data_IF_064587612687
#
_entry.id   IF_064587612687
#
_cell.length_a   1.000
_cell.length_b   1.000
_cell.length_c   1.000
_cell.angle_alpha   90.00
_cell.angle_beta   90.00
_cell.angle_gamma   90.00
#
_symmetry.space_group_name_H-M   'P 1'
#
loop_
_entity.id
_entity.type
_entity.pdbx_description
1 polymer ?
#
# COMPACT_ATOMS: atom_id res chain seq x y z
N UNK A 1 -11.46 32.56 -9.67
CA UNK A 1 -11.75 31.02 -10.44
C UNK A 1 -11.25 30.26 -9.50
N UNK A 2 -12.58 29.13 -9.49
CA UNK A 2 -12.52 28.09 -8.00
C UNK A 2 -11.56 27.23 -8.28
N UNK A 3 -11.09 26.82 -7.63
CA UNK A 3 -10.18 25.56 -7.08
C UNK A 3 -11.02 24.49 -6.86
N UNK A 4 -11.40 23.93 -8.43
CA UNK A 4 -12.17 22.35 -8.31
C UNK A 4 -11.14 21.59 -8.03
N UNK A 5 -11.36 21.43 -6.33
CA UNK A 5 -10.22 20.17 -6.01
C UNK A 5 -11.14 19.20 -6.43
N UNK A 6 -11.00 18.09 -7.41
CA UNK A 6 -11.66 16.90 -7.63
C UNK A 6 -12.20 16.55 -6.14
N UNK A 7 -13.37 16.69 -6.69
CA UNK A 7 -14.76 15.65 -5.86
C UNK A 7 -14.25 14.43 -5.05
N UNK A 8 -14.50 13.97 -4.10
CA UNK A 8 -13.97 12.55 -3.71
C UNK A 8 -12.96 12.08 -3.60
N UNK A 9 -11.99 12.37 -2.66
CA UNK A 9 -11.35 11.47 -1.79
C UNK A 9 -11.46 11.26 -0.30
N UNK A 10 -12.54 10.39 -0.60
CA UNK A 10 -12.84 9.67 0.87
C UNK A 10 -12.70 8.71 1.04
N UNK A 11 -11.35 8.13 1.04
CA UNK A 11 -10.35 7.62 1.74
C UNK A 11 -11.21 7.07 3.07
N UNK A 12 -12.60 6.28 3.24
CA UNK A 12 -12.39 5.53 4.53
C UNK A 12 -11.66 4.20 4.64
N UNK A 13 -10.39 4.58 4.83
CA UNK A 13 -9.50 3.63 5.23
C UNK A 13 -9.93 3.14 6.19
N UNK A 14 -10.20 2.11 6.22
CA UNK A 14 -10.25 0.96 7.77
C UNK A 14 -8.73 0.34 7.79
N UNK A 15 -8.52 0.90 8.65
CA UNK A 15 -7.15 0.56 9.35
C UNK A 15 -6.33 -0.45 9.65
N UNK A 16 -7.51 -1.90 9.24
CA UNK A 16 -7.14 -3.40 9.08
C UNK A 16 -7.84 -3.85 8.20
N UNK A 17 -7.49 -4.29 6.75
CA UNK A 17 -8.25 -5.14 5.96
C UNK A 17 -7.77 -6.82 5.70
N UNK A 18 -7.74 -6.67 7.10
CA UNK A 18 -7.37 -8.16 7.48
C UNK A 18 -8.04 -8.66 9.13
N UNK A 19 -7.80 -7.67 10.21
CA UNK A 19 -8.07 -8.28 11.34
C UNK A 19 -8.37 -6.81 12.22
N UNK A 20 -9.82 -6.63 12.37
CA UNK A 20 -10.94 -5.51 13.01
C UNK A 20 -10.17 -3.96 12.77
N UNK A 21 -11.29 -3.53 12.84
CA UNK A 21 -11.68 -2.24 12.38
C UNK A 21 -11.47 -1.10 13.72
N UNK A 22 -10.72 -1.64 14.49
CA UNK A 22 -10.42 -1.11 16.26
C UNK A 22 -9.34 -0.93 16.32
N UNK A 23 -8.16 0.06 16.50
CA UNK A 23 -6.91 0.72 16.97
C UNK A 23 -7.21 0.39 18.61
N UNK A 24 -6.64 -0.47 19.07
CA UNK A 24 -6.32 -0.50 20.43
C UNK A 24 -5.82 1.05 21.09
N UNK A 25 -6.74 1.75 22.11
CA UNK A 25 -6.27 2.84 22.62
C UNK A 25 -5.44 2.68 23.27
N UNK A 26 -5.72 3.33 24.53
CA UNK A 26 -5.37 3.34 25.90
C UNK A 26 -5.47 2.68 26.95
N UNK A 27 -4.71 1.85 27.93
CA UNK A 27 -5.41 1.27 29.01
C UNK A 27 -5.67 2.06 30.34
N UNK A 28 -5.09 2.95 30.34
CA UNK A 28 -5.08 4.30 31.32
C UNK A 28 -5.25 6.02 30.70
N UNK A 29 -5.51 6.69 31.87
CA UNK A 29 -5.34 8.45 31.25
C UNK A 29 -4.12 9.04 31.28
N UNK A 30 -3.17 7.90 31.61
CA UNK A 30 -1.82 9.15 31.72
C UNK A 30 -0.32 8.66 31.07
N UNK A 31 -0.18 7.11 30.01
CA UNK A 31 0.45 6.57 29.52
C UNK A 31 -0.30 6.62 27.94
N UNK A 32 0.75 7.23 26.82
CA UNK A 32 0.31 6.96 26.02
C UNK A 32 0.73 5.74 25.05
N UNK A 33 -0.59 5.41 24.34
CA UNK A 33 -0.80 4.06 23.43
C UNK A 33 0.06 4.46 22.26
N UNK A 34 1.02 3.88 21.98
CA UNK A 34 1.61 4.84 20.30
C UNK A 34 1.09 2.98 19.65
N UNK A 35 0.53 3.51 18.11
CA UNK A 35 0.53 1.82 17.63
C UNK A 35 1.12 2.65 16.07
N UNK A 36 1.55 1.69 15.40
CA UNK A 36 2.55 1.68 14.35
C UNK A 36 1.09 1.23 13.14
N UNK A 37 0.84 1.84 11.97
CA UNK A 37 0.59 1.65 11.27
C UNK A 37 1.16 0.58 9.99
N UNK A 38 0.57 -0.48 9.68
CA UNK A 38 1.50 -1.19 8.92
C UNK A 38 0.44 -2.18 7.91
N UNK A 39 0.62 -1.43 6.74
CA UNK A 39 1.09 -0.41 6.25
C UNK A 39 0.73 0.85 6.11
N UNK A 40 1.65 2.00 5.92
CA UNK A 40 1.70 3.46 6.29
C UNK A 40 0.37 3.88 5.35
N UNK A 41 -0.16 4.96 5.80
CA UNK A 41 -1.29 5.27 5.38
C UNK A 41 -0.49 6.90 4.51
N UNK A 42 -0.93 6.93 3.22
CA UNK A 42 -1.33 8.30 2.46
C UNK A 42 -2.72 9.14 2.65
N UNK A 43 -2.07 10.49 3.78
CA UNK A 43 -3.56 10.93 3.99
C UNK A 43 -3.41 12.71 4.13
N UNK A 44 -4.31 13.70 3.51
CA UNK A 44 -4.20 14.80 3.77
C UNK A 44 -4.94 15.65 4.83
N UNK A 45 -5.71 14.40 5.23
CA UNK A 45 -6.83 14.19 6.24
C UNK A 45 -7.13 13.06 6.94
N UNK A 46 -6.95 13.21 8.49
CA UNK A 46 -6.96 11.96 8.90
C UNK A 46 -8.67 12.70 9.97
N UNK A 47 -8.96 11.39 10.43
CA UNK A 47 -10.47 11.25 11.24
C UNK A 47 -10.36 10.54 12.49
N UNK A 48 -10.30 10.42 13.37
CA UNK A 48 -10.04 9.49 14.57
C UNK A 48 -11.59 9.37 15.06
N UNK A 49 -12.20 8.05 15.18
CA UNK A 49 -13.22 7.93 15.76
C UNK A 49 -13.25 7.29 16.83
N UNK A 50 -13.53 7.95 18.21
CA UNK A 50 -13.03 7.55 19.46
C UNK A 50 -14.89 6.07 19.64
N UNK A 51 -13.98 5.38 19.81
CA UNK A 51 -14.91 3.77 20.52
C UNK A 51 -14.69 3.17 21.65
N UNK A 52 -15.56 2.86 22.55
CA UNK A 52 -15.57 2.40 23.37
C UNK A 52 -16.66 0.76 23.68
N UNK A 53 -16.05 -0.03 24.28
CA UNK A 53 -17.04 -1.24 24.37
C UNK A 53 -18.00 -1.20 25.73
N UNK A 54 -17.53 -0.12 26.73
CA UNK A 54 -18.35 0.03 27.61
C UNK A 54 -19.30 1.13 27.20
N UNK A 55 -20.45 1.75 27.79
CA UNK A 55 -20.98 3.18 27.90
C UNK A 55 -20.17 4.25 28.60
N UNK A 56 -19.19 5.28 28.45
CA UNK A 56 -18.60 6.23 29.42
C UNK A 56 -18.54 7.09 28.61
N UNK A 57 -17.93 8.35 29.12
CA UNK A 57 -17.53 9.07 28.35
C UNK A 57 -15.99 9.19 27.42
N UNK A 58 -15.65 8.99 26.51
CA UNK A 58 -14.38 9.14 26.15
C UNK A 58 -13.47 10.32 25.82
N UNK A 59 -12.48 10.78 26.22
CA UNK A 59 -11.57 11.29 25.90
C UNK A 59 -10.44 11.36 25.26
N UNK A 60 -10.19 12.07 24.19
CA UNK A 60 -8.87 11.33 23.09
C UNK A 60 -7.62 12.65 23.47
N UNK A 61 -6.55 12.75 23.32
CA UNK A 61 -5.53 13.42 22.99
C UNK A 61 -4.42 12.68 22.27
N UNK A 62 -4.02 13.18 20.86
CA UNK A 62 -3.50 12.18 19.68
C UNK A 62 -2.64 13.55 18.90
N UNK A 63 -0.92 12.21 19.01
CA UNK A 63 -0.42 12.88 18.47
C UNK A 63 0.14 11.65 16.59
N UNK A 64 0.58 12.32 15.65
CA UNK A 64 0.32 11.55 14.42
C UNK A 64 2.38 11.93 14.29
N UNK A 65 2.53 10.80 14.31
CA UNK A 65 4.11 10.38 13.61
C UNK A 65 4.10 9.89 12.10
N UNK A 66 4.92 10.67 11.31
CA UNK A 66 5.02 10.82 9.91
C UNK A 66 6.14 11.37 9.11
N UNK A 67 5.85 11.72 7.64
CA UNK A 67 7.00 12.73 6.83
C UNK A 67 5.92 13.00 5.75
N UNK A 68 6.67 14.11 5.17
CA UNK A 68 5.55 14.39 4.03
C UNK A 68 6.06 13.60 2.59
N UNK A 69 5.19 13.23 1.94
CA UNK A 69 5.21 12.52 1.01
C UNK A 69 5.45 13.37 0.05
N UNK A 70 7.23 13.50 -0.60
CA UNK A 70 7.51 14.24 -1.51
C UNK A 70 7.49 13.62 -2.80
N UNK A 71 7.26 12.29 -2.83
CA UNK A 71 7.26 11.78 -4.59
C UNK A 71 6.14 11.77 -5.13
N UNK A 72 5.06 12.39 -4.38
CA UNK A 72 3.97 13.01 -5.08
C UNK A 72 2.80 12.13 -5.81
N UNK A 73 3.14 11.06 -6.22
CA UNK A 73 2.41 9.88 -6.63
C UNK A 73 1.25 9.50 -5.75
N UNK A 74 -0.17 9.94 -6.44
CA UNK A 74 -0.85 9.74 -5.88
C UNK A 74 -2.21 8.51 -6.05
N UNK A 75 -1.81 7.87 -7.10
CA UNK A 75 -2.39 6.54 -7.44
C UNK A 75 -1.69 6.01 -8.64
N UNK A 76 -1.09 4.81 -9.11
CA UNK A 76 -1.21 4.21 -9.92
C UNK A 76 -1.96 2.97 -10.39
N UNK A 77 -1.92 2.78 -11.49
CA UNK A 77 -2.97 1.92 -12.39
C UNK A 77 -1.79 1.06 -12.91
N UNK A 78 -2.46 -0.61 -12.66
CA UNK A 78 -1.58 -1.58 -13.65
C UNK A 78 -2.37 -3.16 -13.31
N UNK A 79 -1.96 -4.01 -13.63
CA UNK A 79 -2.57 -5.41 -13.68
C UNK A 79 -2.31 -5.72 -12.47
N UNK A 80 -3.13 -6.31 -11.84
CA UNK A 80 -2.95 -7.30 -10.45
C UNK A 80 -1.66 -8.33 -10.36
N UNK A 81 -1.59 -8.62 -9.63
CA UNK A 81 0.03 -9.52 -9.84
C UNK A 81 -0.05 -10.68 -10.17
N UNK A 82 0.14 -11.66 -10.52
CA UNK A 82 0.03 -13.29 -10.68
C UNK A 82 -0.04 -14.30 -9.37
N UNK A 83 -0.11 -15.41 -9.70
CA UNK A 83 -0.08 -16.53 -8.78
C UNK A 83 1.25 -17.38 -9.37
N UNK A 84 2.34 -18.03 -8.64
CA UNK A 84 3.23 -19.17 -9.20
C UNK A 84 2.95 -20.44 -8.35
N UNK A 85 2.20 -21.18 -9.06
CA UNK A 85 2.24 -22.13 -7.85
C UNK A 85 1.20 -22.03 -7.44
N UNK A 86 0.71 -22.97 -6.61
CA UNK A 86 -0.35 -23.42 -5.62
C UNK A 86 0.53 -22.35 -3.86
N UNK A 87 1.42 -21.96 -4.03
CA UNK A 87 2.09 -21.12 -3.15
C UNK A 87 2.62 -20.30 -2.96
N UNK A 88 2.70 -19.18 -4.20
CA UNK A 88 3.07 -18.12 -4.44
C UNK A 88 2.59 -16.84 -4.68
N UNK A 89 2.10 -15.73 -3.97
CA UNK A 89 0.84 -15.10 -4.83
C UNK A 89 1.64 -13.28 -4.50
N UNK A 90 1.82 -12.99 -6.09
CA UNK A 90 2.71 -12.08 -5.93
C UNK A 90 1.94 -10.61 -6.25
N UNK A 91 0.95 -10.15 -5.26
CA UNK A 91 -0.01 -9.63 -5.48
C UNK A 91 0.14 -8.44 -4.88
N UNK A 92 -0.16 -7.22 -5.34
CA UNK A 92 -0.21 -6.09 -4.59
C UNK A 92 -1.42 -6.30 -3.19
N UNK A 93 -0.86 -6.61 -2.11
CA UNK A 93 -1.75 -6.79 -0.93
C UNK A 93 -2.16 -5.43 -0.43
N UNK A 94 -1.06 -4.93 -0.07
CA UNK A 94 -1.88 -3.56 0.81
C UNK A 94 -2.52 -2.10 -0.07
N UNK A 95 -2.79 -2.71 -1.81
CA UNK A 95 -3.36 -2.01 -2.40
C UNK A 95 -4.74 -1.47 -1.68
N UNK A 96 -4.96 -0.38 -1.93
CA UNK A 96 -6.39 0.75 -1.14
C UNK A 96 -6.85 1.71 -2.04
N UNK A 97 -6.85 1.12 -3.32
CA UNK A 97 -7.92 1.46 -4.50
C UNK A 97 -8.74 0.05 -4.56
N UNK A 98 -9.11 -0.18 -6.16
CA UNK A 98 -10.46 -0.98 -6.53
C UNK A 98 -9.55 -1.65 -7.38
N UNK A 99 -9.91 -2.95 -7.64
CA UNK A 99 -9.95 -4.25 -8.72
C UNK A 99 -10.97 -3.93 -9.63
N UNK A 100 -11.33 -3.99 -10.68
CA UNK A 100 -12.12 -3.57 -11.62
C UNK A 100 -12.44 -5.25 -12.44
N UNK A 101 -11.44 -5.86 -11.77
CA UNK A 101 -11.66 -7.44 -13.03
C UNK A 101 -10.04 -7.39 -13.69
N UNK A 102 -9.73 -6.07 -14.65
CA UNK A 102 -8.69 -6.26 -15.31
C UNK A 102 -7.58 -5.24 -14.62
N UNK A 103 -7.80 -4.44 -13.63
CA UNK A 103 -6.45 -3.02 -13.81
C UNK A 103 -7.09 -2.66 -12.32
N UNK A 104 -5.99 -2.45 -11.47
CA UNK A 104 -5.77 -2.13 -9.81
C UNK A 104 -5.79 -0.51 -10.24
N UNK A 105 -7.03 0.70 -9.77
CA UNK A 105 -6.90 2.00 -9.78
C UNK A 105 -7.42 2.39 -8.57
N UNK A 106 -6.88 4.01 -9.17
CA UNK A 106 -7.26 5.21 -8.07
C UNK A 106 -6.88 4.66 -6.44
N UNK A 107 -5.50 3.72 -6.36
CA UNK A 107 -4.40 3.80 -5.04
C UNK A 107 -3.43 3.55 -5.32
N UNK A 108 -2.65 3.74 -3.99
CA UNK A 108 -1.56 3.23 -3.80
C UNK A 108 -1.32 1.48 -3.00
N UNK A 109 -0.14 1.25 -2.55
CA UNK A 109 -0.33 0.15 -2.27
C UNK A 109 2.10 -0.57 -2.14
N UNK A 110 2.36 -1.56 -2.66
CA UNK A 110 3.52 -2.19 -2.19
C UNK A 110 4.58 -1.17 -3.30
N UNK A 111 3.70 -1.26 -4.25
CA UNK A 111 5.45 -0.38 -5.29
C UNK A 111 5.58 1.10 -4.86
N UNK A 112 5.04 2.16 -3.66
CA UNK A 112 4.90 2.88 -3.28
C UNK A 112 5.17 2.76 -1.30
N UNK A 113 4.99 1.93 -0.93
CA UNK A 113 5.00 1.89 0.38
C UNK A 113 6.46 1.84 1.37
N UNK A 114 7.60 2.21 0.57
CA UNK A 114 9.00 2.43 0.67
C UNK A 114 9.84 1.19 1.30
N UNK A 115 8.83 0.08 1.41
CA UNK A 115 9.32 -1.39 2.02
C UNK A 115 9.99 -1.93 0.50
N UNK A 116 11.41 -2.74 0.86
CA UNK A 116 12.27 -3.39 -0.20
C UNK A 116 12.01 -4.71 -0.23
N UNK A 117 11.50 -5.88 -1.26
CA UNK A 117 11.20 -7.03 -0.80
C UNK A 117 12.69 -8.06 -0.74
N UNK A 118 12.98 -9.01 0.35
CA UNK A 118 13.69 -9.71 0.06
C UNK A 118 14.72 -10.44 -1.18
N UNK A 119 16.33 -10.06 -0.89
CA UNK A 119 16.61 -10.87 -2.30
C UNK A 119 16.01 -12.69 -2.87
N UNK A 120 15.78 -13.48 -1.91
CA UNK A 120 15.09 -14.31 -2.24
C UNK A 120 13.39 -14.12 -2.02
N UNK A 121 12.96 -14.02 -3.17
CA UNK A 121 11.54 -13.81 -2.62
C UNK A 121 10.25 -14.97 -2.10
N UNK A 122 11.28 -16.15 -1.89
CA UNK A 122 10.32 -17.17 -1.32
C UNK A 122 10.28 -16.42 0.72
N UNK A 123 11.18 -16.05 0.79
CA UNK A 123 11.21 -15.59 2.76
C UNK A 123 10.05 -14.57 2.87
N UNK A 124 9.74 -13.31 2.07
CA UNK A 124 8.64 -12.80 2.34
C UNK A 124 7.34 -13.18 2.82
N UNK A 125 7.16 -14.92 2.23
CA UNK A 125 5.78 -15.59 2.93
C UNK A 125 6.51 -15.93 3.96
N UNK A 126 7.13 -16.20 4.87
CA UNK A 126 7.51 -16.83 5.95
C UNK A 126 7.68 -15.89 6.90
N UNK A 127 7.60 -14.92 7.08
CA UNK A 127 7.97 -13.73 8.05
C UNK A 127 6.77 -12.90 8.00
N UNK A 128 5.67 -13.45 9.06
CA UNK A 128 5.16 -13.05 9.51
C UNK A 128 3.78 -12.00 8.91
N UNK A 129 3.74 -11.26 7.59
CA UNK A 129 2.93 -10.22 7.20
C UNK A 129 2.38 -10.66 5.58
N UNK A 130 1.55 -11.55 5.23
CA UNK A 130 1.08 -11.70 3.88
C UNK A 130 0.32 -10.28 3.48
N UNK A 131 1.94 -9.88 2.64
CA UNK A 131 2.14 -8.17 1.91
C UNK A 131 3.45 -7.78 2.34
N UNK A 132 4.76 -8.62 2.68
CA UNK A 132 5.86 -7.91 2.44
C UNK A 132 6.97 -8.67 1.16
N UNK A 133 7.32 -8.31 0.50
CA UNK A 133 8.01 -8.66 -0.93
C UNK A 133 7.61 -8.36 -1.94
N UNK A 134 7.59 -8.91 -3.21
CA UNK A 134 7.12 -8.82 -4.58
C UNK A 134 6.02 -8.21 -5.25
N UNK A 135 5.56 -7.27 -5.87
CA UNK A 135 4.53 -7.66 -7.11
C UNK A 135 5.33 -7.89 -8.10
N UNK A 136 4.49 -8.83 -8.60
CA UNK A 136 5.22 -9.91 -10.16
C UNK A 136 4.03 -10.34 -10.77
N UNK A 137 4.70 -10.40 -12.35
CA UNK A 137 3.69 -11.09 -13.32
C UNK A 137 4.64 -11.86 -14.05
N UNK A 138 3.68 -12.69 -14.52
CA UNK A 138 4.21 -13.87 -15.70
C UNK A 138 4.68 -13.62 -17.09
N UNK A 139 5.41 -13.94 -17.72
CA UNK A 139 5.61 -13.90 -19.17
C UNK A 139 4.40 -14.32 -20.00
N UNK A 140 3.99 -15.66 -19.83
CA UNK A 140 2.76 -16.35 -20.49
C UNK A 140 1.93 -16.11 -19.71
N UNK A 141 1.36 -15.05 -19.31
CA UNK A 141 -0.31 -14.85 -19.19
C UNK A 141 -0.50 -13.38 -20.16
N UNK A 142 0.63 -12.93 -20.95
CA UNK A 142 0.43 -11.63 -21.57
C UNK A 142 0.85 -11.56 -22.93
N UNK A 143 0.87 -12.95 -23.53
CA UNK A 143 0.76 -12.77 -24.84
C UNK A 143 2.11 -12.09 -25.41
N UNK A 144 3.37 -11.52 -24.70
CA UNK A 144 4.61 -10.82 -25.08
C UNK A 144 4.32 -9.80 -24.81
N UNK A 145 3.13 -9.00 -24.44
CA UNK A 145 3.30 -7.82 -24.30
C UNK A 145 4.10 -7.53 -22.62
N UNK A 146 4.41 -6.31 -22.74
CA UNK A 146 5.29 -5.60 -21.52
C UNK A 146 4.00 -5.53 -20.40
N UNK A 147 4.63 -5.16 -19.34
CA UNK A 147 3.73 -4.68 -18.12
C UNK A 147 3.59 -2.84 -18.45
N UNK A 148 2.17 -2.46 -18.24
CA UNK A 148 2.08 -0.89 -18.28
C UNK A 148 1.64 -0.63 -16.85
N UNK A 149 2.35 0.29 -16.26
CA UNK A 149 2.42 0.93 -14.80
C UNK A 149 1.46 2.62 -15.28
N UNK A 150 0.58 2.77 -14.89
CA UNK A 150 0.54 4.29 -14.72
C UNK A 150 0.63 4.90 -13.83
N UNK A 151 1.97 5.99 -13.69
CA UNK A 151 1.54 6.71 -12.01
C UNK A 151 0.87 7.99 -12.18
N UNK A 152 0.19 8.23 -11.70
CA UNK A 152 -0.39 9.68 -11.40
C UNK A 152 0.22 10.70 -10.41
N UNK A 153 0.44 12.24 -10.26
CA UNK A 153 0.86 12.96 -9.53
C UNK A 153 0.20 13.87 -9.17
N UNK A 154 0.31 14.41 -8.32
CA UNK A 154 -0.19 15.43 -7.79
C UNK A 154 0.04 17.05 -8.63
N UNK A 155 0.90 17.10 -9.29
CA UNK A 155 0.93 18.21 -10.02
C UNK A 155 2.36 17.77 -10.95
N UNK A 156 1.86 18.89 -11.90
CA UNK A 156 3.43 18.53 -13.08
C UNK A 156 4.19 19.21 -12.52
N UNK A 157 5.27 17.53 -12.52
CA UNK A 157 6.58 17.91 -12.24
C UNK A 157 7.94 17.45 -13.21
N UNK A 158 9.13 17.72 -12.84
CA UNK A 158 10.39 17.72 -13.63
C UNK A 158 10.81 16.53 -13.33
N UNK A 159 10.73 14.95 -13.86
CA UNK A 159 11.41 13.89 -13.68
C UNK A 159 12.80 14.00 -13.97
N UNK A 160 13.76 13.89 -13.01
CA UNK A 160 14.84 13.51 -12.89
C UNK A 160 15.68 11.93 -13.35
N UNK A 161 15.44 10.89 -12.56
CA UNK A 161 15.18 9.63 -12.61
C UNK A 161 14.23 8.83 -12.27
N UNK A 162 14.19 7.46 -12.49
CA UNK A 162 13.16 6.71 -12.09
C UNK A 162 13.66 5.56 -11.52
N UNK A 163 13.37 5.21 -10.05
CA UNK A 163 14.34 4.03 -9.44
C UNK A 163 12.97 2.85 -9.54
N UNK A 164 13.31 1.41 -10.15
CA UNK A 164 12.44 0.47 -9.74
C UNK A 164 13.34 -0.38 -8.97
N UNK A 165 13.07 -1.19 -7.89
CA UNK A 165 13.73 -2.12 -7.68
C UNK A 165 13.00 -3.68 -7.96
N UNK A 166 13.84 -4.41 -8.60
CA UNK A 166 13.20 -5.46 -9.17
C UNK A 166 14.49 -6.66 -8.90
N UNK A 167 13.63 -7.84 -8.45
CA UNK A 167 14.00 -9.10 -7.97
C UNK A 167 14.87 -9.84 -9.28
N UNK A 168 16.41 -10.30 -8.90
CA UNK A 168 17.26 -10.93 -10.26
C UNK A 168 17.32 -12.36 -9.48
N UNK A 169 16.98 -13.57 -9.24
CA UNK A 169 16.91 -14.12 -8.75
C UNK A 169 16.64 -15.23 -9.96
N UNK A 170 18.11 -15.18 -10.78
CA UNK A 170 17.11 -15.81 -12.17
C UNK A 170 17.68 -17.29 -12.26
N UNK A 171 18.34 -18.08 -11.56
CA UNK A 171 18.16 -19.60 -11.00
C UNK A 171 16.82 -19.78 -10.42
N UNK A 172 15.62 -19.13 -10.99
CA UNK A 172 14.16 -19.49 -9.97
C UNK A 172 13.36 -18.92 -10.98
N UNK A 173 13.85 -18.35 -12.57
CA UNK A 173 12.77 -17.55 -13.41
C UNK A 173 12.17 -16.87 -12.96
N UNK A 174 12.86 -15.74 -12.02
CA UNK A 174 12.93 -14.22 -11.46
C UNK A 174 13.58 -13.40 -12.53
N UNK A 175 13.93 -12.38 -13.39
CA UNK A 175 14.74 -11.69 -13.62
C UNK A 175 14.06 -10.45 -13.99
N UNK A 176 15.04 -9.08 -14.27
CA UNK A 176 14.95 -7.79 -14.46
C UNK A 176 13.89 -8.09 -15.84
N UNK A 177 13.23 -7.07 -16.24
CA UNK A 177 13.17 -6.36 -17.34
C UNK A 177 14.14 -6.55 -18.47
N UNK A 178 13.87 -7.02 -19.72
CA UNK A 178 14.76 -6.29 -20.67
C UNK A 178 14.83 -5.59 -21.73
#
# INVERSE_FOLDING_TARGET
>A
MDRVLPQHFIYHQRLDPIKNDVIQGNANTYLEAKRTLDPPVWASRVRFLPYSYHRRTVCMRVEIYGCYWNDGIVSYTMPQGDKRGSGWEFFDATYDGFWDGELLRRGLGQLTDGKIGPENFKMGYYDYERGQGWVGWRNDTRGGQPIEIKFEFDRIREFTAVHIYCNNQFTRDVQVSK
#
